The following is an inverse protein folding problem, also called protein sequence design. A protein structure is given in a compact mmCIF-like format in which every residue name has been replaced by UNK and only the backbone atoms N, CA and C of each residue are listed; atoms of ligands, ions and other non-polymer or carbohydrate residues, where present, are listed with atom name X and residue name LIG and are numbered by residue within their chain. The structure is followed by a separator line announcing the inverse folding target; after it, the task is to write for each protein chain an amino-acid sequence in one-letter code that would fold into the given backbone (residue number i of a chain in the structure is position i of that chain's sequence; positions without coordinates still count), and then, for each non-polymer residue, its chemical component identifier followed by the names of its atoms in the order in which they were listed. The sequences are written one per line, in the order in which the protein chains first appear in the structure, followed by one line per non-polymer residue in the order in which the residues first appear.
data_IF_598000180226
#
_entry.id   IF_598000180226
#
_cell.length_a   1.000
_cell.length_b   1.000
_cell.length_c   1.000
_cell.angle_alpha   90.00
_cell.angle_beta   90.00
_cell.angle_gamma   90.00
#
_symmetry.space_group_name_H-M   'P 1'
#
loop_
_entity.id
_entity.type
_entity.pdbx_description
1 polymer ?
#
# COMPACT_ATOMS: atom_id res chain seq x y z
N UNK A 1 7.80 10.85 14.01
CA UNK A 1 8.33 9.51 13.64
C UNK A 1 7.12 8.56 12.90
N UNK A 2 7.16 8.22 11.96
CA UNK A 2 6.32 7.22 10.98
C UNK A 2 5.52 6.47 11.52
N UNK A 3 5.35 5.60 12.96
CA UNK A 3 4.45 5.44 13.20
C UNK A 3 3.54 5.80 14.20
N UNK A 4 4.21 7.56 14.45
CA UNK A 4 3.34 8.48 15.55
C UNK A 4 2.10 8.67 14.69
N UNK A 5 2.23 9.06 13.36
CA UNK A 5 1.17 9.45 12.28
C UNK A 5 0.29 8.53 11.94
N UNK A 6 0.63 7.41 11.62
CA UNK A 6 -0.48 5.96 11.76
C UNK A 6 -1.29 5.67 12.95
N UNK A 7 -0.84 6.02 13.88
CA UNK A 7 -1.45 5.58 15.37
C UNK A 7 -2.31 6.71 15.02
N UNK A 8 -2.08 8.15 15.13
CA UNK A 8 -2.88 9.31 15.22
C UNK A 8 -4.15 9.59 14.71
N UNK A 9 -3.76 8.51 13.20
CA UNK A 9 -4.70 8.47 12.12
C UNK A 9 -6.05 7.32 12.17
N UNK A 10 -5.54 6.50 13.52
CA UNK A 10 -6.64 5.71 13.94
C UNK A 10 -6.87 5.94 15.06
N UNK A 11 -6.77 6.55 15.80
CA UNK A 11 -6.79 7.17 16.98
C UNK A 11 -8.09 8.54 17.14
N UNK A 12 -8.25 9.05 15.96
CA UNK A 12 -9.22 10.08 15.65
C UNK A 12 -10.08 10.47 14.96
N UNK A 13 -10.71 9.05 14.39
CA UNK A 13 -11.46 8.59 13.97
C UNK A 13 -11.04 8.82 12.32
N UNK A 14 -11.39 7.75 11.74
CA UNK A 14 -10.58 7.45 10.64
C UNK A 14 -11.69 8.69 9.38
N UNK A 15 -11.87 9.82 9.61
CA UNK A 15 -12.54 9.95 8.22
C UNK A 15 -12.05 9.89 6.79
N UNK A 16 -12.06 9.05 6.25
CA UNK A 16 -11.66 8.72 5.16
C UNK A 16 -11.48 9.67 4.08
N UNK A 17 -12.19 10.46 4.41
CA UNK A 17 -12.48 12.11 3.61
C UNK A 17 -10.75 13.05 3.88
N UNK A 18 -10.58 12.67 4.74
CA UNK A 18 -9.84 14.00 5.44
C UNK A 18 -8.30 13.52 5.24
N UNK A 19 -8.10 11.60 4.88
CA UNK A 19 -7.29 11.20 4.88
C UNK A 19 -6.94 10.88 2.85
N UNK A 20 -7.92 10.86 2.28
CA UNK A 20 -8.05 11.05 0.44
C UNK A 20 -7.35 12.78 0.10
N UNK A 21 -7.81 13.42 1.25
CA UNK A 21 -7.71 15.07 1.10
C UNK A 21 -6.44 15.42 1.29
N UNK A 22 -5.62 14.69 2.21
CA UNK A 22 -4.48 15.24 2.38
C UNK A 22 -3.47 13.77 1.69
N UNK A 23 -3.82 13.44 0.80
CA UNK A 23 -2.79 12.50 -0.32
C UNK A 23 -2.58 13.63 -0.88
N UNK A 24 -3.82 14.67 -1.56
CA UNK A 24 -3.67 15.93 -2.84
C UNK A 24 -2.65 17.00 -1.96
N UNK A 25 -2.09 17.19 -1.01
CA UNK A 25 -1.48 17.66 -0.05
C UNK A 25 0.07 17.79 -1.12
N UNK A 26 0.13 18.70 -1.34
CA UNK A 26 1.56 19.08 -2.10
C UNK A 26 2.75 18.28 -2.13
N UNK A 27 3.24 17.80 -1.04
CA UNK A 27 4.34 16.75 -0.84
C UNK A 27 4.08 15.50 -1.33
N UNK A 28 2.99 14.81 -1.03
CA UNK A 28 2.80 13.75 -1.43
C UNK A 28 1.88 13.15 -2.76
N UNK A 29 1.83 14.30 -3.93
CA UNK A 29 0.97 14.17 -5.04
C UNK A 29 2.24 13.48 -5.83
N UNK A 30 3.47 13.60 -5.92
CA UNK A 30 4.30 12.83 -6.71
C UNK A 30 4.24 11.60 -6.71
N UNK A 31 4.28 10.64 -5.53
CA UNK A 31 4.53 9.67 -4.80
C UNK A 31 3.03 9.25 -5.66
N UNK A 32 1.76 9.40 -4.92
CA UNK A 32 0.27 9.01 -5.47
C UNK A 32 0.55 9.21 -7.31
N UNK A 33 0.58 9.95 -8.12
CA UNK A 33 0.84 10.22 -9.28
C UNK A 33 2.20 8.61 -9.95
N UNK A 34 2.78 8.67 -9.70
CA UNK A 34 4.50 7.70 -9.48
C UNK A 34 3.05 6.24 -9.75
N UNK A 35 3.15 6.22 -8.26
CA UNK A 35 2.12 4.54 -8.23
C UNK A 35 0.54 4.44 -8.98
N UNK A 36 0.09 5.40 -9.25
CA UNK A 36 -0.99 5.80 -10.58
C UNK A 36 -0.62 5.85 -11.95
N UNK A 37 0.37 5.43 -12.54
CA UNK A 37 1.27 5.73 -13.89
C UNK A 37 1.30 4.27 -14.57
N UNK A 38 -0.04 3.91 -15.29
CA UNK A 38 0.09 2.90 -15.72
C UNK A 38 1.65 2.45 -16.42
N UNK A 39 1.69 4.14 -17.53
CA UNK A 39 3.11 4.06 -18.34
C UNK A 39 4.53 3.74 -17.50
N UNK A 40 4.56 4.09 -15.69
CA UNK A 40 5.59 3.79 -15.23
C UNK A 40 5.81 2.62 -14.62
N UNK A 41 4.72 2.02 -14.49
CA UNK A 41 4.11 0.90 -14.22
C UNK A 41 4.50 -0.37 -15.19
N UNK A 42 4.65 0.19 -16.30
CA UNK A 42 4.99 -0.68 -17.57
C UNK A 42 6.31 -1.17 -17.83
N UNK A 43 6.74 0.28 -17.87
CA UNK A 43 8.13 0.71 -17.49
C UNK A 43 9.31 -0.26 -16.73
N UNK A 44 8.68 -0.11 -15.56
CA UNK A 44 9.33 -1.07 -14.07
C UNK A 44 9.02 -2.73 -14.33
N UNK A 45 7.86 -2.78 -14.82
CA UNK A 45 7.38 -4.25 -15.48
C UNK A 45 8.16 -4.82 -16.27
N UNK A 46 8.56 -4.01 -17.34
CA UNK A 46 9.18 -4.96 -18.20
C UNK A 46 10.62 -5.02 -18.18
N UNK A 47 11.38 -4.22 -16.86
CA UNK A 47 12.25 -4.28 -16.62
C UNK A 47 12.62 -5.54 -15.33
N UNK A 48 11.82 -5.67 -14.57
CA UNK A 48 11.57 -6.55 -13.31
C UNK A 48 11.26 -8.03 -13.99
N UNK A 49 10.16 -8.15 -15.25
CA UNK A 49 9.73 -9.42 -15.46
C UNK A 49 11.17 -9.84 -16.29
N UNK A 50 11.83 -9.24 -16.75
CA UNK A 50 12.66 -9.95 -17.70
C UNK A 50 13.35 -10.85 -16.14
N UNK A 51 13.69 -10.37 -15.39
CA UNK A 51 14.88 -10.29 -14.24
C UNK A 51 14.92 -11.17 -13.46
N UNK A 52 13.66 -11.11 -12.38
CA UNK A 52 13.30 -11.25 -11.23
C UNK A 52 12.10 -11.96 -10.76
N UNK A 53 12.06 -12.87 -11.32
CA UNK A 53 10.89 -13.93 -10.40
C UNK A 53 10.62 -13.57 -9.07
N UNK A 54 11.29 -13.66 -8.44
CA UNK A 54 10.76 -13.48 -6.71
C UNK A 54 9.48 -12.41 -6.79
N UNK A 55 10.20 -10.73 -7.63
CA UNK A 55 9.48 -10.51 -7.51
C UNK A 55 7.86 -9.75 -8.25
N UNK A 56 7.79 -11.31 -9.04
CA UNK A 56 6.20 -11.13 -9.74
C UNK A 56 4.74 -11.17 -8.87
N UNK A 57 5.08 -11.29 -7.76
CA UNK A 57 3.74 -11.58 -7.12
C UNK A 57 3.57 -9.93 -6.68
N UNK A 58 4.58 -8.64 -6.01
CA UNK A 58 4.17 -7.67 -6.45
C UNK A 58 3.86 -6.60 -7.77
N UNK A 59 4.73 -7.37 -8.89
CA UNK A 59 3.50 -6.69 -10.22
C UNK A 59 2.43 -6.86 -10.63
N UNK A 60 2.29 -8.37 -10.05
CA UNK A 60 0.91 -8.64 -10.47
C UNK A 60 -0.36 -8.04 -9.27
N UNK A 61 0.21 -7.90 -8.11
CA UNK A 61 -0.58 -7.44 -7.26
C UNK A 61 -0.35 -5.28 -7.43
N UNK A 62 0.20 -5.00 -8.26
CA UNK A 62 0.39 -3.74 -8.41
C UNK A 62 -0.50 -2.91 -9.44
N UNK A 63 -0.18 -4.33 -10.63
CA UNK A 63 -1.24 -3.89 -11.86
C UNK A 63 -2.69 -4.46 -11.62
N UNK A 64 -2.89 -5.22 -10.42
CA UNK A 64 -4.51 -5.79 -10.06
C UNK A 64 -5.01 -4.27 -9.51
N UNK A 65 -4.05 -3.56 -8.69
CA UNK A 65 -3.94 -2.26 -8.03
C UNK A 65 -4.99 -1.31 -8.89
N UNK A 66 -3.40 -1.28 -10.04
CA UNK A 66 -4.18 0.09 -11.07
C UNK A 66 -4.99 -0.46 -11.71
N UNK A 67 -5.74 -1.91 -12.02
CA UNK A 67 -7.15 -2.07 -12.75
C UNK A 67 -8.04 -1.14 -11.69
N UNK A 68 -7.97 -1.58 -10.77
CA UNK A 68 -9.38 -1.22 -9.24
C UNK A 68 -9.34 -0.07 -9.16
N UNK A 69 -8.05 0.88 -9.47
CA UNK A 69 -8.08 2.41 -9.79
C UNK A 69 -8.69 3.09 -10.65
N UNK A 70 -8.35 2.27 -11.97
CA UNK A 70 -9.12 2.95 -13.52
C UNK A 70 -10.69 2.38 -13.08
N UNK A 71 -11.40 2.20 -12.51
CA UNK A 71 -12.77 1.88 -12.13
C UNK A 71 -13.53 2.83 -11.01
N UNK A 72 -12.31 2.70 -9.93
CA UNK A 72 -12.95 3.18 -8.16
C UNK A 72 -12.93 4.50 -7.98
N UNK A 73 -11.84 5.58 -9.69
CA UNK A 73 -12.02 6.82 -9.43
C UNK A 73 -12.70 7.84 -10.07
N UNK A 74 -13.91 8.29 -9.58
CA UNK A 74 -14.63 9.28 -9.88
C UNK A 74 -14.23 10.73 -10.43
N UNK A 75 -14.12 11.37 -9.45
CA UNK A 75 -13.92 12.65 -9.11
C UNK A 75 -12.14 12.94 -9.29
N UNK A 76 -11.50 12.16 -8.88
CA UNK A 76 -10.04 11.39 -8.58
C UNK A 76 -9.40 10.72 -9.68
N UNK A 77 -9.90 10.53 -10.80
CA UNK A 77 -9.52 9.90 -11.72
C UNK A 77 -7.98 10.12 -12.30
N UNK A 78 -7.33 8.62 -11.84
CA UNK A 78 -5.78 7.97 -12.26
C UNK A 78 -5.38 8.70 -13.93
N UNK A 79 -4.18 9.05 -13.58
CA UNK A 79 -3.38 9.52 -14.67
C UNK A 79 -2.42 8.57 -15.06
N UNK A 80 -3.21 7.88 -16.50
CA UNK A 80 -2.33 6.68 -16.81
C UNK A 80 -0.70 6.95 -17.45
N UNK A 81 -0.92 8.20 -18.24
CA UNK A 81 0.38 8.74 -18.76
C UNK A 81 1.31 9.79 -18.34
N UNK A 82 0.97 10.05 -17.22
CA UNK A 82 2.06 10.97 -16.06
C UNK A 82 3.61 10.48 -15.72
N UNK A 83 4.39 10.95 -16.18
CA UNK A 83 4.68 12.49 -16.20
C UNK A 83 4.18 12.90 -17.80
N UNK A 84 3.94 12.48 -18.50
CA UNK A 84 4.11 12.69 -20.24
C UNK A 84 2.61 13.78 -20.26
N UNK A 85 1.82 13.20 -19.81
CA UNK A 85 0.03 13.47 -20.28
C UNK A 85 -0.50 13.34 -18.73
N UNK A 86 -1.30 14.74 -18.95
CA UNK A 86 -2.03 15.10 -17.39
C UNK A 86 -3.75 13.99 -17.66
N UNK A 87 -3.79 13.52 -19.10
CA UNK A 87 -4.81 12.84 -19.22
C UNK A 87 -5.72 12.10 -17.93
N UNK A 88 -6.89 12.08 -17.43
CA UNK A 88 -7.32 11.45 -16.32
C UNK A 88 -8.38 10.64 -16.63
N UNK A 89 -8.26 9.27 -16.31
CA UNK A 89 -8.99 8.15 -16.52
C UNK A 89 -10.02 7.97 -15.39
N UNK A 90 -11.55 8.27 -16.03
CA UNK A 90 -12.59 8.48 -14.81
C UNK A 90 -13.28 7.19 -14.85
N UNK A 91 -13.33 6.58 -13.78
CA UNK A 91 -14.09 5.25 -13.38
C UNK A 91 -15.23 5.68 -13.51
N UNK A 92 -16.07 4.58 -13.61
CA UNK A 92 -17.40 4.30 -13.18
C UNK A 92 -18.39 4.54 -11.94
N UNK A 93 -17.64 3.87 -11.16
CA UNK A 93 -17.49 3.93 -9.45
C UNK A 93 -16.78 4.31 -8.65
N UNK A 94 -17.42 5.19 -7.39
CA UNK A 94 -16.01 5.77 -6.68
C UNK A 94 -15.97 5.09 -5.36
N UNK A 95 -14.46 4.73 -5.06
CA UNK A 95 -14.33 3.93 -3.55
C UNK A 95 -14.84 4.60 -2.58
N UNK A 96 -14.61 6.18 -2.49
CA UNK A 96 -14.87 7.21 -1.21
C UNK A 96 -16.52 7.83 -1.22
N UNK A 97 -16.92 8.32 -2.35
CA UNK A 97 -17.76 9.22 -2.81
C UNK A 97 -19.40 7.99 -2.69
N UNK A 98 -20.26 8.19 -1.80
CA UNK A 98 -21.21 7.41 -1.43
C UNK A 98 -22.36 7.88 -2.73
N UNK A 99 -22.19 8.96 -3.17
CA UNK A 99 -22.83 9.39 -4.18
C UNK A 99 -22.60 8.56 -5.58
N UNK A 100 -21.96 8.21 -5.86
CA UNK A 100 -21.25 7.16 -6.69
C UNK A 100 -20.86 6.10 -6.64
N UNK A 101 -21.32 5.15 -5.78
CA UNK A 101 -21.43 4.03 -5.66
C UNK A 101 -20.40 3.21 -4.34
N UNK A 102 -20.00 4.37 -3.45
CA UNK A 102 -19.12 4.06 -2.47
C UNK A 102 -19.43 2.55 -1.38
N UNK A 103 -20.38 2.60 -1.55
CA UNK A 103 -21.01 1.16 -0.67
C UNK A 103 -21.33 0.16 -1.06
N UNK A 104 -21.38 -0.19 -2.32
CA UNK A 104 -21.06 -1.21 -2.86
C UNK A 104 -20.01 -1.35 -2.81
N UNK A 105 -18.30 -0.79 -3.17
CA UNK A 105 -17.42 -0.85 -3.04
C UNK A 105 -16.36 -1.51 -2.05
N UNK A 106 -17.08 -0.42 -1.08
CA UNK A 106 -16.70 -1.03 0.78
C UNK A 106 -17.09 -2.28 1.04
N UNK A 107 -18.53 -2.64 0.25
CA UNK A 107 -19.08 -3.93 0.88
C UNK A 107 -18.13 -5.16 0.20
N UNK A 108 -17.53 -5.05 -1.05
CA UNK A 108 -16.70 -5.76 -1.65
C UNK A 108 -15.46 -5.74 -1.01
N UNK A 109 -14.74 -4.78 -0.73
CA UNK A 109 -13.48 -4.74 0.22
C UNK A 109 -14.07 -5.50 1.55
N UNK A 110 -14.67 -5.15 2.12
CA UNK A 110 -15.13 -5.99 3.13
C UNK A 110 -15.71 -7.66 3.25
N UNK A 111 -15.73 -8.15 2.22
CA UNK A 111 -16.00 -9.51 1.47
C UNK A 111 -14.48 -9.94 1.37
N UNK A 112 -13.81 -9.32 0.37
CA UNK A 112 -12.80 -9.96 -0.07
C UNK A 112 -11.53 -9.64 1.00
N UNK A 113 -11.94 -8.92 1.96
CA UNK A 113 -10.86 -8.90 3.29
C UNK A 113 -11.49 -10.19 4.67
N UNK A 114 -12.43 -10.73 4.85
CA UNK A 114 -13.06 -11.53 5.08
C UNK A 114 -12.48 -12.91 4.31
N UNK A 115 -12.67 -12.93 3.28
CA UNK A 115 -12.36 -14.14 2.71
C UNK A 115 -10.60 -14.72 2.59
N UNK A 116 -9.92 -13.45 2.73
CA UNK A 116 -8.53 -13.61 2.63
C UNK A 116 -8.44 -13.71 4.75
N UNK A 117 -8.73 -13.37 5.16
CA UNK A 117 -8.27 -13.57 6.68
C UNK A 117 -8.94 -15.32 7.00
N UNK A 118 -10.07 -15.87 6.28
CA UNK A 118 -10.70 -17.23 6.37
C UNK A 118 -9.59 -18.23 5.04
N UNK A 119 -9.18 -17.53 4.58
CA UNK A 119 -8.44 -18.45 3.80
C UNK A 119 -6.50 -18.74 4.19
N UNK A 120 -6.51 -17.85 4.83
CA UNK A 120 -5.38 -17.11 5.75
C UNK A 120 -5.73 -18.42 6.98
N UNK A 121 -6.60 -18.22 7.82
CA UNK A 121 -6.57 -19.31 8.96
C UNK A 121 -6.77 -20.49 8.56
N UNK A 122 -7.82 -21.14 7.62
CA UNK A 122 -7.70 -22.04 6.90
C UNK A 122 -6.30 -23.09 6.96
N UNK A 123 -5.34 -22.29 5.98
CA UNK A 123 -4.03 -22.62 5.68
C UNK A 123 -3.00 -22.62 6.90
N UNK A 124 -3.12 -21.84 8.03
CA UNK A 124 -2.22 -21.98 9.04
C UNK A 124 -2.78 -21.91 10.00
N UNK A 125 -3.35 -22.64 10.61
CA UNK A 125 -4.59 -22.40 11.33
C UNK A 125 -2.91 -22.24 13.07
N UNK A 126 -1.96 -23.07 12.83
CA UNK A 126 -0.98 -23.28 14.01
C UNK A 126 -0.23 -21.64 13.97
N UNK A 127 -0.30 -20.70 12.91
CA UNK A 127 0.04 -19.58 13.19
C UNK A 127 -0.67 -18.29 13.25
N UNK A 128 -1.89 -18.86 14.51
CA UNK A 128 -3.27 -18.39 14.99
C UNK A 128 -2.73 -16.20 14.95
N UNK A 129 -3.45 -16.01 14.92
CA UNK A 129 -3.51 -14.79 15.10
C UNK A 129 -2.59 -14.00 16.16
N UNK A 130 -2.64 -14.99 17.34
CA UNK A 130 -1.14 -14.90 18.57
C UNK A 130 -0.16 -14.46 18.24
N UNK A 131 0.79 -15.29 17.16
CA UNK A 131 2.19 -15.17 16.42
C UNK A 131 2.00 -13.87 16.38
N UNK A 132 1.35 -12.57 15.83
CA UNK A 132 1.67 -11.39 16.07
C UNK A 132 1.66 -10.65 17.01
N UNK A 133 1.13 -10.91 18.02
CA UNK A 133 1.08 -10.31 19.25
C UNK A 133 1.82 -11.30 20.66
N UNK A 134 2.20 -12.19 19.91
CA UNK A 134 3.00 -13.14 21.22
C UNK A 134 4.65 -12.91 21.24
N UNK A 135 4.90 -12.14 20.01
CA UNK A 135 6.39 -11.97 20.07
C UNK A 135 5.84 -10.74 20.50
N UNK A 136 6.40 -10.50 22.30
CA UNK A 136 6.92 -8.97 22.50
C UNK A 136 6.93 -8.45 21.19
N UNK A 137 7.28 -6.84 21.08
CA UNK A 137 8.29 -6.75 20.29
C UNK A 137 9.40 -6.18 21.16
N UNK A 138 10.46 -6.86 20.90
CA UNK A 138 11.46 -7.58 21.34
C UNK A 138 12.40 -6.58 20.40
N UNK A 139 12.41 -4.85 20.85
CA UNK A 139 13.31 -4.37 20.34
C UNK A 139 14.55 -5.51 20.27
N UNK A 140 15.06 -5.86 19.75
CA UNK A 140 16.70 -5.99 19.11
C UNK A 140 17.17 -5.22 19.66
N UNK A 141 17.81 -5.18 21.21
CA UNK A 141 18.88 -4.30 21.67
C UNK A 141 19.72 -4.78 20.79
N UNK A 142 20.12 -3.95 19.95
CA UNK A 142 21.20 -3.41 18.83
C UNK A 142 22.23 -3.88 19.62
N UNK A 143 23.17 -5.36 19.77
CA UNK A 143 24.21 -5.15 20.27
C UNK A 143 25.31 -4.56 19.96
N UNK A 144 25.33 -3.37 20.96
CA UNK A 144 26.29 -2.15 21.05
C UNK A 144 27.55 -2.65 19.96
N UNK A 145 28.03 -2.16 18.67
CA UNK A 145 28.99 -2.65 17.88
C UNK A 145 30.54 -2.81 18.64
N UNK A 146 30.79 -2.41 19.64
CA UNK A 146 31.77 -1.88 20.57
C UNK A 146 32.30 -3.19 20.60
N UNK A 147 32.74 -4.26 20.01
CA UNK A 147 33.74 -5.62 20.04
C UNK A 147 34.67 -5.30 18.38
N UNK A 148 34.27 -4.81 17.15
CA UNK A 148 34.30 -4.13 16.24
C UNK A 148 35.20 -2.88 16.54
N UNK A 149 34.98 -2.20 16.94
CA UNK A 149 35.51 -0.79 17.33
C UNK A 149 37.19 -0.83 18.24
N UNK A 150 36.96 -1.54 18.82
CA UNK A 150 38.22 -2.15 19.80
C UNK A 150 39.25 -2.68 19.07
N UNK A 151 38.89 -3.15 17.99
CA UNK A 151 39.81 -3.87 17.49
C UNK A 151 40.56 -3.48 16.14
N UNK A 152 40.23 -2.00 15.82
CA UNK A 152 40.41 -1.09 14.54
C UNK A 152 41.44 0.03 15.57
N UNK A 153 41.30 0.36 16.84
CA UNK A 153 41.92 1.41 17.56
C UNK A 153 43.38 0.28 18.35
N UNK A 154 43.53 -0.76 18.08
CA UNK A 154 44.79 -1.60 18.16
C UNK A 154 45.55 -2.10 16.73
N UNK A 155 45.20 -1.61 15.93
CA UNK A 155 46.40 -1.77 14.85
C UNK A 155 46.59 -0.25 14.43
#
# INVERSE_FOLDING_TARGET
GIASGAVAVIAAGFDLRVAVQYFHLAPYAPYYLFFHSVLIFAAVACVVLAFKRVAWPFFFGWGLHLLIDAFTHVTDGIRPFWPLNSWQLVGPVSYWDFAHGAAFVIALEIIALAAALWILWREHPERGFNRFFDKPIAWQKQKPQKKALRRRLRR
#
